data_IF_324049740145
#
_entry.id   IF_324049740145
#
_cell.length_a   1.000
_cell.length_b   1.000
_cell.length_c   1.000
_cell.angle_alpha   90.00
_cell.angle_beta   90.00
_cell.angle_gamma   90.00
#
_symmetry.space_group_name_H-M   'P 1'
#
loop_
_entity.id
_entity.type
_entity.pdbx_description
1 polymer ?
#
# COMPACT_ATOMS: atom_id res chain seq x y z
N UNK A 1 -26.65 -27.00 21.95
CA UNK A 1 -24.81 -26.84 21.79
C UNK A 1 -24.95 -25.92 20.43
N UNK A 2 -24.66 -25.09 20.48
CA UNK A 2 -24.44 -24.22 19.22
C UNK A 2 -22.72 -24.77 18.52
N UNK A 3 -23.22 -24.88 17.06
CA UNK A 3 -22.47 -24.76 16.20
C UNK A 3 -21.63 -23.53 15.71
N UNK A 4 -20.64 -22.77 15.60
CA UNK A 4 -20.03 -21.60 15.02
C UNK A 4 -19.43 -22.32 13.58
N UNK A 5 -20.07 -21.52 12.54
CA UNK A 5 -19.65 -21.92 11.19
C UNK A 5 -18.50 -21.76 11.17
N UNK A 6 -17.60 -21.68 10.34
CA UNK A 6 -16.23 -21.12 10.43
C UNK A 6 -16.14 -19.85 9.38
N UNK A 7 -15.88 -18.88 10.07
CA UNK A 7 -15.86 -17.43 8.81
C UNK A 7 -14.65 -17.83 7.90
N UNK A 8 -15.58 -18.16 6.49
CA UNK A 8 -14.99 -18.14 5.46
C UNK A 8 -14.16 -17.46 4.90
N UNK A 9 -12.90 -17.52 5.45
CA UNK A 9 -11.80 -16.27 4.71
C UNK A 9 -11.67 -17.08 3.37
N UNK A 10 -12.36 -17.48 2.62
CA UNK A 10 -12.66 -17.34 0.77
C UNK A 10 -11.72 -16.08 0.75
N UNK A 11 -10.27 -16.81 0.01
CA UNK A 11 -9.32 -16.38 -1.31
C UNK A 11 -9.69 -14.78 -1.96
N UNK A 12 -9.34 -14.12 -1.56
CA UNK A 12 -8.96 -12.89 -2.44
C UNK A 12 -7.76 -12.60 -2.20
N UNK A 13 -7.33 -12.19 -3.23
CA UNK A 13 -6.39 -10.41 -3.45
C UNK A 13 -4.64 -11.00 -4.12
N UNK A 14 -4.63 -12.57 -4.98
CA UNK A 14 -3.51 -12.30 -5.77
C UNK A 14 -3.67 -11.18 -6.54
N UNK A 15 -4.94 -10.82 -7.56
CA UNK A 15 -5.02 -10.46 -8.38
C UNK A 15 -5.35 -8.67 -8.16
N UNK A 16 -5.38 -8.59 -6.90
CA UNK A 16 -5.63 -7.21 -6.39
C UNK A 16 -4.07 -6.60 -6.06
N UNK A 17 -3.23 -7.65 -5.55
CA UNK A 17 -1.73 -7.08 -5.24
C UNK A 17 -1.24 -7.21 -6.59
N UNK A 18 -1.46 -7.78 -7.37
CA UNK A 18 -0.15 -7.27 -8.95
C UNK A 18 -1.04 -6.17 -9.65
N UNK A 19 -2.59 -5.85 -9.22
CA UNK A 19 -3.01 -4.13 -9.31
C UNK A 19 -2.68 -3.37 -8.58
N UNK A 20 -1.66 -3.65 -7.12
CA UNK A 20 -1.40 -2.53 -6.31
C UNK A 20 0.10 -2.26 -7.10
N UNK A 21 0.98 -3.13 -7.02
CA UNK A 21 2.59 -2.94 -8.01
C UNK A 21 2.27 -2.14 -8.99
N UNK A 22 1.64 -2.45 -9.74
CA UNK A 22 1.51 -2.14 -11.38
C UNK A 22 0.91 -0.48 -11.01
N UNK A 23 0.08 -0.78 -10.21
CA UNK A 23 -0.55 1.31 -9.70
C UNK A 23 0.72 1.61 -9.19
N UNK A 24 1.52 1.39 -8.28
CA UNK A 24 2.65 2.02 -7.52
C UNK A 24 3.80 2.31 -8.05
N UNK A 25 4.29 1.51 -9.36
CA UNK A 25 4.88 1.41 -9.99
C UNK A 25 4.76 2.68 -11.37
N UNK A 26 3.94 3.09 -11.76
CA UNK A 26 3.27 4.43 -12.40
C UNK A 26 2.74 5.37 -11.58
N UNK A 27 2.74 5.66 -10.79
CA UNK A 27 1.89 6.62 -9.49
C UNK A 27 2.78 7.38 -8.61
N UNK A 28 3.35 6.44 -7.90
CA UNK A 28 4.16 6.71 -6.96
C UNK A 28 5.90 7.03 -6.80
N UNK A 29 6.39 7.81 -6.05
CA UNK A 29 7.54 7.77 -6.08
C UNK A 29 8.47 6.62 -5.04
N UNK A 30 9.43 6.00 -5.01
CA UNK A 30 9.32 5.36 -3.89
C UNK A 30 10.59 5.62 -3.25
N UNK A 31 10.46 5.68 -1.65
CA UNK A 31 11.52 6.71 -0.70
C UNK A 31 12.91 4.84 -0.27
N UNK A 32 13.56 5.77 -0.95
CA UNK A 32 15.02 4.85 -0.31
C UNK A 32 15.78 5.20 0.48
N UNK A 33 14.85 5.90 1.68
CA UNK A 33 15.47 6.78 2.77
C UNK A 33 16.99 7.76 2.47
N UNK A 34 16.92 8.02 1.34
CA UNK A 34 17.90 9.53 1.11
C UNK A 34 16.82 10.77 0.55
N UNK A 35 17.23 11.47 0.69
CA UNK A 35 16.73 12.68 1.11
C UNK A 35 15.31 13.44 2.00
N UNK A 36 14.71 14.23 1.46
CA UNK A 36 13.38 14.87 2.63
C UNK A 36 12.27 13.77 2.81
N UNK A 37 12.49 13.18 3.74
CA UNK A 37 11.24 12.38 3.98
C UNK A 37 9.96 12.66 4.14
N UNK A 38 10.09 14.22 4.81
CA UNK A 38 8.39 15.19 5.05
C UNK A 38 8.26 15.05 3.67
N UNK A 39 8.71 15.57 2.75
CA UNK A 39 8.33 16.25 1.39
C UNK A 39 7.96 14.93 0.80
N UNK A 40 8.47 14.02 0.61
CA UNK A 40 8.07 12.32 -0.21
C UNK A 40 6.85 12.35 0.48
N UNK A 41 6.51 11.91 2.08
CA UNK A 41 5.47 11.35 2.24
C UNK A 41 4.46 12.76 1.96
N UNK A 42 4.48 14.24 2.34
CA UNK A 42 3.47 15.23 1.86
C UNK A 42 3.04 14.50 0.10
N UNK A 43 4.05 14.62 -0.37
CA UNK A 43 4.07 14.00 -2.05
C UNK A 43 3.01 12.35 -2.28
N UNK A 44 3.34 11.97 -1.30
CA UNK A 44 2.56 10.23 -1.30
C UNK A 44 1.12 10.21 -1.32
N UNK A 45 1.06 11.34 0.33
CA UNK A 45 -0.23 11.18 0.56
C UNK A 45 -1.31 12.17 -0.30
N UNK A 46 -0.56 13.24 -1.22
CA UNK A 46 -1.32 13.70 -2.16
C UNK A 46 -1.69 12.87 -3.25
N UNK A 47 -0.83 11.77 -4.13
CA UNK A 47 -0.87 10.72 -4.52
C UNK A 47 -1.96 10.11 -3.98
N UNK A 48 -1.90 9.64 -3.12
CA UNK A 48 -3.31 8.63 -2.22
C UNK A 48 -4.55 8.82 -2.41
N UNK A 49 -4.49 10.31 -2.49
CA UNK A 49 -6.07 11.47 -2.91
C UNK A 49 -6.49 11.55 -4.02
N UNK A 50 -5.27 11.67 -5.04
CA UNK A 50 -5.35 11.88 -6.65
C UNK A 50 -5.65 10.28 -7.22
N UNK A 51 -5.38 8.96 -6.43
CA UNK A 51 -5.72 7.57 -6.78
C UNK A 51 -6.91 7.08 -6.09
N UNK A 52 -7.50 8.14 -5.45
CA UNK A 52 -8.59 7.43 -4.91
C UNK A 52 -8.20 6.55 -3.77
N UNK A 53 -7.21 6.33 -3.18
CA UNK A 53 -7.28 5.07 -2.06
C UNK A 53 -8.23 5.22 -1.00
N UNK A 54 -8.59 4.29 -0.36
CA UNK A 54 -9.05 4.71 0.60
C UNK A 54 -7.98 4.31 1.84
N UNK A 55 -8.24 4.51 3.04
CA UNK A 55 -7.24 4.13 4.50
C UNK A 55 -6.71 2.86 4.21
N UNK A 56 -7.37 2.03 4.37
CA UNK A 56 -6.61 0.33 4.52
C UNK A 56 -5.76 0.32 3.37
N UNK A 57 -6.16 0.69 1.81
CA UNK A 57 -5.41 0.23 0.70
C UNK A 57 -4.10 1.05 0.71
N UNK A 58 -3.99 2.45 1.39
CA UNK A 58 -3.29 3.27 1.36
C UNK A 58 -2.19 2.66 2.90
N UNK A 59 -2.76 2.34 3.63
CA UNK A 59 -1.73 1.07 4.77
C UNK A 59 -1.40 -0.04 4.33
N UNK A 60 -1.88 -0.98 3.52
CA UNK A 60 -1.46 -2.19 2.10
C UNK A 60 -0.33 -1.59 1.35
N UNK A 61 -0.05 -0.15 0.71
CA UNK A 61 0.34 0.39 -0.44
C UNK A 61 1.99 0.94 0.45
N UNK A 62 1.72 1.06 1.91
CA UNK A 62 3.15 1.99 2.17
C UNK A 62 4.61 0.58 2.45
N UNK A 63 4.00 -0.17 2.63
CA UNK A 63 5.51 -1.41 2.57
C UNK A 63 6.13 -1.21 1.27
N UNK A 64 5.37 -1.52 -0.20
CA UNK A 64 5.88 -0.94 -0.95
C UNK A 64 6.40 0.21 -1.96
N UNK A 65 5.75 1.14 -1.10
CA UNK A 65 6.93 2.16 -1.37
C UNK A 65 8.23 2.40 -0.78
N UNK A 66 8.35 1.56 0.12
CA UNK A 66 9.63 1.79 0.43
C UNK A 66 10.86 0.96 0.43
N UNK A 67 12.07 1.11 -0.08
CA UNK A 67 13.38 0.69 -0.70
C UNK A 67 13.99 0.56 0.33
N UNK A 68 15.27 -0.36 -0.59
CA UNK A 68 16.56 0.16 0.40
C UNK A 68 16.40 0.01 1.82
N UNK A 69 16.90 1.37 2.15
CA UNK A 69 17.50 1.41 3.82
C UNK A 69 16.50 2.10 4.61
N UNK A 70 15.08 2.82 3.71
CA UNK A 70 13.69 3.16 4.44
C UNK A 70 13.56 2.06 5.54
N UNK A 71 13.44 1.25 5.62
CA UNK A 71 13.13 0.11 6.53
C UNK A 71 14.34 0.26 8.17
N UNK A 72 15.58 1.12 8.06
CA UNK A 72 16.50 0.98 8.90
C UNK A 72 16.76 2.42 9.80
#
# INVERSE_FOLDING_TARGET
QMNPSPVNHSLSNNNDMLSFESLIDTKFIKYSGIGDATDWLLQTMNQFKQCGLRRLEQLQVIPFLLVDTAYL
#
